data_IF_885302376164
#
_entry.id   IF_885302376164
#
_cell.length_a   1.000
_cell.length_b   1.000
_cell.length_c   1.000
_cell.angle_alpha   90.00
_cell.angle_beta   90.00
_cell.angle_gamma   90.00
#
_symmetry.space_group_name_H-M   'P 1'
#
loop_
_entity.id
_entity.type
_entity.pdbx_description
1 polymer ?
#
# COMPACT_ATOMS: atom_id res chain seq x y z
N UNK A 1 -5.35 23.34 19.12
CA UNK A 1 -5.88 21.96 18.90
C UNK A 1 -4.62 21.37 18.29
N UNK A 2 -4.42 19.99 18.64
CA UNK A 2 -3.22 19.07 17.77
C UNK A 2 -3.76 18.57 16.39
N UNK A 3 -2.61 18.80 15.34
CA UNK A 3 -3.07 18.31 14.23
C UNK A 3 -3.66 16.87 14.48
N UNK A 4 -4.93 16.59 13.09
CA UNK A 4 -5.56 16.03 13.10
C UNK A 4 -5.29 14.92 11.78
N UNK A 5 -4.35 13.90 11.77
CA UNK A 5 -3.63 13.12 10.90
C UNK A 5 -4.28 12.14 10.09
N UNK A 6 -4.79 12.38 9.27
CA UNK A 6 -5.29 11.29 7.80
C UNK A 6 -4.43 10.57 7.09
N UNK A 7 -4.44 9.15 7.38
CA UNK A 7 -3.44 8.61 6.14
C UNK A 7 -4.52 7.37 5.18
N UNK A 8 -4.29 7.23 3.86
CA UNK A 8 -5.34 6.35 3.12
C UNK A 8 -5.38 5.18 3.83
N UNK A 9 -3.91 4.42 4.25
CA UNK A 9 -4.33 2.93 5.51
C UNK A 9 -5.05 3.34 6.50
N UNK A 10 -5.04 4.52 7.60
CA UNK A 10 -6.41 4.70 8.16
C UNK A 10 -7.43 4.65 8.15
N UNK A 11 -8.07 5.19 6.47
CA UNK A 11 -9.22 5.02 5.87
C UNK A 11 -9.82 3.78 5.67
N UNK A 12 -8.79 3.07 4.63
CA UNK A 12 -9.08 1.74 4.62
C UNK A 12 -9.16 0.82 5.10
N UNK A 13 -8.80 0.75 6.23
CA UNK A 13 -9.16 -0.20 7.69
C UNK A 13 -10.22 0.31 8.03
N UNK A 14 -10.51 1.44 8.67
CA UNK A 14 -11.76 1.61 8.55
C UNK A 14 -13.14 1.00 8.10
N UNK A 15 -12.60 1.27 6.39
CA UNK A 15 -13.55 0.64 5.28
C UNK A 15 -13.46 -0.58 5.48
N UNK A 16 -12.34 -1.81 6.00
CA UNK A 16 -12.47 -2.62 5.93
C UNK A 16 -13.18 -3.39 7.20
N UNK A 17 -12.88 -2.62 8.49
CA UNK A 17 -13.39 -3.39 9.54
C UNK A 17 -13.33 -2.43 9.95
N UNK A 18 -14.55 -2.03 11.32
CA UNK A 18 -14.39 -0.85 12.21
C UNK A 18 -13.76 -1.22 13.66
N UNK A 19 -13.81 -2.47 13.78
CA UNK A 19 -13.15 -3.22 15.12
C UNK A 19 -11.80 -3.39 14.68
N UNK A 20 -11.03 -3.59 13.66
CA UNK A 20 -9.87 -3.19 13.45
C UNK A 20 -9.17 -1.82 13.63
N UNK A 21 -10.40 -1.08 13.17
CA UNK A 21 -9.62 0.37 13.07
C UNK A 21 -10.20 0.95 14.67
N UNK A 22 -10.54 0.64 15.58
CA UNK A 22 -10.84 0.99 17.18
C UNK A 22 -9.61 0.20 17.40
N UNK A 23 -9.12 -0.63 17.40
CA UNK A 23 -8.16 -1.70 17.84
C UNK A 23 -6.37 -1.08 17.98
N UNK A 24 -6.90 -0.63 16.27
CA UNK A 24 -5.06 0.04 15.76
C UNK A 24 -4.98 1.64 16.04
N UNK A 25 -6.62 2.11 16.06
CA UNK A 25 -6.18 3.67 15.97
C UNK A 25 -6.91 4.39 17.36
N UNK A 26 -7.55 3.47 18.24
CA UNK A 26 -8.06 4.38 19.08
C UNK A 26 -7.93 3.47 20.21
N UNK A 27 -8.19 2.32 20.52
CA UNK A 27 -7.16 1.57 21.76
C UNK A 27 -5.52 1.16 21.51
N UNK A 28 -5.00 1.82 20.67
CA UNK A 28 -3.66 1.64 20.03
C UNK A 28 -2.79 0.43 20.03
N UNK A 29 -3.37 -0.67 20.69
CA UNK A 29 -3.20 -2.24 20.23
C UNK A 29 -2.19 -2.23 19.61
N UNK A 30 -0.99 -3.21 20.25
CA UNK A 30 0.14 -3.47 18.82
C UNK A 30 -0.40 -4.56 17.82
N UNK A 31 -0.51 -3.96 16.55
CA UNK A 31 -0.85 -5.17 15.74
C UNK A 31 0.38 -5.41 14.69
N UNK A 32 0.43 -6.92 14.39
CA UNK A 32 1.59 -7.69 13.85
C UNK A 32 1.22 -7.28 12.25
N UNK A 33 2.37 -7.67 11.50
CA UNK A 33 2.61 -7.71 10.03
C UNK A 33 2.02 -8.91 9.49
N UNK A 34 1.47 -9.13 8.32
CA UNK A 34 1.18 -10.79 7.77
C UNK A 34 2.37 -10.81 6.75
N UNK A 35 2.70 -12.20 6.37
CA UNK A 35 3.40 -12.45 5.40
C UNK A 35 3.59 -11.27 4.52
N UNK A 36 2.20 -11.01 3.80
CA UNK A 36 2.35 -10.06 2.50
C UNK A 36 2.95 -8.58 2.92
N UNK A 37 2.44 -8.14 4.09
CA UNK A 37 2.81 -6.69 4.48
C UNK A 37 4.34 -6.65 4.32
N UNK A 38 5.01 -7.73 5.48
CA UNK A 38 5.98 -7.94 5.52
C UNK A 38 7.16 -8.09 4.22
N UNK A 39 6.77 -8.63 2.93
CA UNK A 39 6.96 -9.07 1.56
C UNK A 39 6.51 -7.66 0.95
N UNK A 40 5.71 -7.04 0.83
CA UNK A 40 5.60 -5.59 0.54
C UNK A 40 7.12 -4.70 0.85
N UNK A 41 7.10 -4.58 2.61
CA UNK A 41 8.14 -3.61 3.42
C UNK A 41 9.68 -3.79 2.72
N UNK A 42 9.42 -5.23 2.65
CA UNK A 42 11.24 -5.48 2.59
C UNK A 42 11.82 -5.35 0.74
N UNK A 43 10.33 -5.53 -0.18
CA UNK A 43 10.32 -4.66 -1.57
C UNK A 43 10.99 -3.45 -1.31
N UNK A 44 9.73 -2.49 -0.94
CA UNK A 44 10.23 -1.26 -0.61
C UNK A 44 11.26 -0.81 -0.48
N UNK A 45 12.03 -1.46 0.83
CA UNK A 45 13.22 -1.14 1.53
C UNK A 45 14.52 -1.94 0.90
N UNK A 46 13.99 -2.86 -0.19
CA UNK A 46 15.41 -3.30 -1.37
C UNK A 46 15.24 -2.06 -2.34
N UNK A 47 14.41 -1.45 -2.98
CA UNK A 47 14.26 -0.59 -3.80
C UNK A 47 14.59 0.95 -3.27
N UNK A 48 14.54 0.81 -2.37
CA UNK A 48 14.97 2.73 -1.13
C UNK A 48 16.64 2.11 -1.68
N UNK A 49 16.85 1.13 -0.84
CA UNK A 49 18.56 1.20 -0.72
C UNK A 49 19.25 0.85 -2.36
N UNK A 50 18.91 -0.07 -2.83
CA UNK A 50 18.65 0.35 -4.60
C UNK A 50 19.33 1.87 -4.79
N UNK A 51 18.11 2.50 -4.97
CA UNK A 51 17.76 3.91 -5.63
C UNK A 51 18.69 4.54 -4.74
N UNK A 52 18.95 4.78 -3.60
CA UNK A 52 19.54 6.10 -2.86
C UNK A 52 21.32 5.68 -2.99
N UNK A 53 21.31 4.70 -3.97
CA UNK A 53 23.03 3.81 -3.55
C UNK A 53 23.60 3.82 -2.11
N UNK A 54 22.74 3.34 -1.48
CA UNK A 54 23.34 2.37 -0.25
C UNK A 54 23.99 0.89 -0.50
N UNK A 55 23.19 0.70 -1.22
CA UNK A 55 23.85 -0.62 -1.92
C UNK A 55 24.23 -1.03 -2.93
N UNK A 56 25.09 -1.74 -3.70
CA UNK A 56 24.35 -2.44 -4.88
C UNK A 56 23.79 -3.11 -5.24
N UNK A 57 23.71 -3.43 -6.56
CA UNK A 57 22.61 -4.66 -7.25
C UNK A 57 22.33 -5.85 -6.49
N UNK A 58 23.52 -6.30 -6.62
CA UNK A 58 23.99 -7.77 -5.49
C UNK A 58 23.76 -7.91 -4.09
N UNK A 59 24.37 -6.64 -3.59
CA UNK A 59 23.98 -6.53 -1.99
C UNK A 59 22.40 -6.19 -1.91
N UNK A 60 21.87 -5.38 -2.85
CA UNK A 60 20.67 -5.33 -2.72
C UNK A 60 19.60 -6.84 -2.84
N UNK A 61 20.19 -7.79 -3.75
CA UNK A 61 19.34 -8.96 -3.84
C UNK A 61 19.83 -10.50 -2.71
N UNK A 62 21.36 -10.45 -2.43
CA UNK A 62 21.64 -10.77 -1.62
C UNK A 62 20.79 -10.46 -0.34
N UNK A 63 20.66 -9.38 0.11
CA UNK A 63 19.87 -9.12 1.24
C UNK A 63 18.53 -9.42 1.60
N UNK A 64 17.52 -8.95 0.13
CA UNK A 64 16.52 -9.76 -0.34
C UNK A 64 16.49 -10.91 -0.31
N UNK A 65 17.15 -11.70 -0.23
CA UNK A 65 17.10 -13.32 -0.60
C UNK A 65 17.37 -13.89 1.08
N UNK A 66 18.17 -13.17 1.80
CA UNK A 66 18.42 -13.14 3.26
C UNK A 66 17.37 -13.36 4.42
N UNK A 67 16.36 -11.59 4.11
CA UNK A 67 15.41 -11.54 4.24
C UNK A 67 14.09 -12.09 3.96
N UNK A 68 13.57 -12.21 2.93
CA UNK A 68 12.28 -13.23 2.07
C UNK A 68 12.58 -14.55 2.52
N UNK A 69 13.49 -15.52 2.92
CA UNK A 69 13.63 -16.49 3.64
C UNK A 69 13.25 -16.64 5.07
N UNK A 70 14.28 -15.33 5.96
CA UNK A 70 13.49 -15.73 6.92
C UNK A 70 11.95 -15.01 7.38
N UNK A 71 11.80 -14.29 6.17
CA UNK A 71 10.13 -13.51 6.89
C UNK A 71 9.41 -15.48 6.17
N UNK A 72 9.41 -15.96 5.18
CA UNK A 72 8.89 -17.10 4.73
C UNK A 72 9.19 -18.47 5.59
N UNK A 73 10.11 -18.18 6.80
CA UNK A 73 10.30 -19.22 7.60
C UNK A 73 9.76 -19.42 8.92
N UNK A 74 9.87 -17.97 9.17
CA UNK A 74 8.89 -17.76 10.38
C UNK A 74 7.08 -17.95 9.82
N UNK A 75 6.44 -18.61 10.12
CA UNK A 75 5.49 -18.72 10.10
C UNK A 75 4.83 -17.80 10.83
N UNK A 76 3.90 -16.12 10.11
CA UNK A 76 3.35 -14.81 10.66
C UNK A 76 1.97 -15.22 10.48
N UNK A 77 1.84 -16.72 10.36
CA UNK A 77 0.08 -16.97 10.30
C UNK A 77 -0.28 -17.56 12.06
N UNK A 78 -1.18 -16.82 12.81
CA UNK A 78 -1.93 -16.82 13.68
C UNK A 78 -2.90 -17.92 14.08
N UNK A 79 -2.45 -18.87 13.30
CA UNK A 79 -3.50 -20.34 13.04
C UNK A 79 -2.94 -21.73 13.12
N UNK A 80 -3.22 -22.27 14.24
CA UNK A 80 -3.36 -24.24 13.95
C UNK A 80 -3.24 -24.83 12.63
N UNK A 81 -4.08 -24.28 12.17
CA UNK A 81 -4.67 -24.84 10.74
C UNK A 81 -4.08 -24.54 9.85
N UNK A 82 -2.55 -23.49 9.85
CA UNK A 82 -2.04 -22.52 8.93
C UNK A 82 -0.96 -23.83 8.33
N UNK A 83 -0.50 -24.63 9.45
CA UNK A 83 0.34 -25.47 8.42
C UNK A 83 0.32 -26.15 7.04
N UNK A 84 -1.63 -26.68 6.73
CA UNK A 84 -2.00 -26.60 6.00
C UNK A 84 -2.24 -25.71 4.77
N UNK A 85 -2.49 -24.55 5.19
CA UNK A 85 -2.00 -23.26 4.39
C UNK A 85 -0.53 -22.91 3.76
N UNK A 86 0.30 -22.81 4.42
CA UNK A 86 1.40 -22.74 4.50
C UNK A 86 1.91 -24.09 3.47
N UNK A 87 1.49 -25.01 3.23
CA UNK A 87 2.45 -25.96 2.64
C UNK A 87 0.99 -25.57 0.75
N UNK A 88 -0.06 -25.08 0.57
CA UNK A 88 -0.85 -24.86 -0.02
C UNK A 88 -0.16 -23.49 -0.65
N UNK A 89 0.41 -22.60 0.28
CA UNK A 89 0.65 -21.43 -0.15
C UNK A 89 2.53 -21.31 -0.56
N UNK A 90 3.26 -22.32 -0.53
CA UNK A 90 4.60 -22.44 -0.51
C UNK A 90 5.19 -21.79 -2.05
N UNK A 91 4.29 -22.98 -2.50
CA UNK A 91 4.68 -22.99 -4.23
C UNK A 91 4.51 -21.63 -4.33
N UNK A 92 3.08 -20.95 -4.37
CA UNK A 92 3.08 -19.12 -4.68
C UNK A 92 4.34 -18.52 -3.77
N UNK A 93 4.36 -18.65 -2.82
CA UNK A 93 5.92 -18.14 -2.12
C UNK A 93 6.85 -18.09 -3.00
N UNK A 94 7.61 -19.17 -3.04
CA UNK A 94 8.68 -19.55 -4.08
C UNK A 94 8.61 -19.09 -5.55
N UNK A 95 7.33 -19.14 -5.74
CA UNK A 95 7.56 -18.20 -7.42
C UNK A 95 7.55 -16.77 -7.34
N UNK A 96 7.12 -16.14 -6.31
CA UNK A 96 6.80 -14.76 -5.50
C UNK A 96 8.08 -14.35 -5.41
N UNK A 97 8.95 -15.17 -5.05
CA UNK A 97 10.23 -15.06 -4.41
C UNK A 97 11.13 -14.54 -6.28
N UNK A 98 11.12 -15.68 -7.20
CA UNK A 98 11.17 -15.45 -8.74
C UNK A 98 11.57 -13.77 -9.22
N UNK A 99 9.92 -13.55 -9.20
CA UNK A 99 9.36 -12.26 -9.69
C UNK A 99 10.12 -11.45 -8.76
N UNK A 100 10.38 -11.38 -7.70
CA UNK A 100 11.09 -9.82 -6.90
C UNK A 100 12.41 -10.01 -7.49
N UNK A 101 13.14 -11.26 -7.64
CA UNK A 101 14.35 -10.65 -7.46
C UNK A 101 14.55 -10.56 -9.51
N UNK A 102 13.50 -10.50 -9.72
CA UNK A 102 13.59 -10.38 -11.40
C UNK A 102 13.48 -9.32 -11.46
N UNK A 103 12.72 -8.30 -10.97
CA UNK A 103 12.29 -7.16 -10.44
C UNK A 103 13.90 -6.26 -10.33
N UNK A 104 14.54 -6.45 -9.02
CA UNK A 104 15.96 -5.77 -8.82
C UNK A 104 16.55 -6.31 -9.78
N UNK A 105 16.82 -7.24 -10.31
CA UNK A 105 18.08 -7.49 -11.61
C UNK A 105 17.74 -6.76 -12.22
N UNK A 106 16.54 -5.93 -12.85
CA UNK A 106 16.32 -5.51 -14.03
C UNK A 106 15.77 -3.82 -13.51
N UNK A 107 15.97 -3.48 -12.00
CA UNK A 107 15.45 -2.19 -11.50
C UNK A 107 16.83 -1.44 -12.12
N UNK A 108 16.58 -0.10 -12.49
CA UNK A 108 17.75 0.51 -12.75
C UNK A 108 18.26 1.98 -12.47
N UNK A 109 18.69 2.62 -11.70
CA UNK A 109 19.34 4.03 -11.50
C UNK A 109 18.20 5.03 -11.99
N UNK A 110 18.04 6.27 -11.95
CA UNK A 110 17.41 6.93 -12.85
C UNK A 110 18.44 8.19 -13.11
N UNK A 111 18.88 8.49 -14.24
CA UNK A 111 19.58 9.69 -14.42
C UNK A 111 18.95 11.01 -14.35
N UNK A 112 17.79 11.00 -13.75
CA UNK A 112 16.93 11.84 -13.74
C UNK A 112 17.03 12.66 -12.02
N UNK A 113 16.95 13.65 -11.97
CA UNK A 113 16.90 13.65 -9.85
C UNK A 113 15.63 13.04 -9.90
N UNK A 114 15.77 12.26 -8.38
CA UNK A 114 14.53 11.21 -8.07
C UNK A 114 14.24 12.03 -6.41
N UNK A 115 13.23 11.47 -5.76
CA UNK A 115 13.30 11.49 -4.58
C UNK A 115 12.09 10.20 -3.93
N UNK A 116 12.55 9.77 -2.63
CA UNK A 116 12.39 8.49 -2.37
C UNK A 116 11.66 8.56 -1.15
N UNK A 117 10.50 7.93 -0.75
CA UNK A 117 9.83 7.48 0.59
C UNK A 117 9.56 9.29 0.86
N UNK A 118 9.20 9.85 -0.28
CA UNK A 118 8.83 11.34 0.20
C UNK A 118 7.57 11.78 1.47
N UNK A 119 7.55 12.33 2.19
CA UNK A 119 7.02 12.74 3.28
C UNK A 119 6.06 13.96 2.67
N UNK A 120 4.01 13.35 2.54
CA UNK A 120 3.37 14.68 2.32
C UNK A 120 2.24 14.98 3.13
N UNK A 121 2.29 15.94 3.63
CA UNK A 121 1.29 17.10 4.20
C UNK A 121 0.46 18.26 3.44
N UNK A 122 -1.28 17.14 3.14
CA UNK A 122 -2.09 18.48 2.48
C UNK A 122 -3.48 18.56 3.29
N UNK A 123 -3.18 20.31 4.17
CA UNK A 123 -3.99 20.34 4.32
C UNK A 123 -5.25 20.68 3.86
N UNK A 124 -6.39 20.12 5.02
CA UNK A 124 -7.84 19.87 4.16
C UNK A 124 -8.46 20.76 3.99
N UNK A 125 -8.42 22.10 4.61
CA UNK A 125 -8.44 23.76 3.90
C UNK A 125 -8.69 23.71 2.60
N UNK A 126 -7.32 23.25 2.23
CA UNK A 126 -6.72 23.85 1.11
C UNK A 126 -7.58 22.85 -0.10
N UNK A 127 -8.49 21.79 0.61
CA UNK A 127 -9.53 21.11 -0.78
C UNK A 127 -11.33 21.24 -0.21
N UNK A 128 -11.39 21.41 0.84
CA UNK A 128 -12.96 22.06 1.32
C UNK A 128 -12.45 23.00 2.39
N UNK A 129 -13.75 23.66 2.04
CA UNK A 129 -13.94 24.75 2.90
C UNK A 129 -14.94 24.76 4.06
N UNK A 130 -14.99 23.28 5.00
CA UNK A 130 -15.93 22.80 5.54
C UNK A 130 -15.13 22.82 7.22
N UNK A 131 -15.36 23.75 8.06
CA UNK A 131 -14.92 23.92 9.44
C UNK A 131 -14.55 22.84 10.00
N UNK A 132 -15.11 21.48 9.56
CA UNK A 132 -15.02 20.29 10.54
C UNK A 132 -13.67 19.67 9.88
N UNK A 133 -13.05 20.40 8.96
CA UNK A 133 -12.30 19.99 8.71
C UNK A 133 -10.55 20.89 8.74
N UNK A 134 -11.23 21.62 9.71
CA UNK A 134 -9.85 22.48 10.14
C UNK A 134 -8.74 21.80 11.11
N UNK A 135 -7.57 21.92 10.43
CA UNK A 135 -6.31 21.48 11.65
C UNK A 135 -6.54 20.10 11.18
N UNK A 136 -7.16 19.52 10.03
CA UNK A 136 -6.81 18.01 9.64
C UNK A 136 -5.81 17.80 8.77
N UNK A 137 -5.19 17.02 8.43
CA UNK A 137 -4.13 17.06 7.41
C UNK A 137 -4.49 15.74 6.68
N UNK A 138 -4.62 15.32 5.71
CA UNK A 138 -3.88 14.42 4.97
C UNK A 138 -2.30 13.80 4.14
N UNK A 139 -1.81 13.01 4.95
CA UNK A 139 -0.98 12.21 5.26
C UNK A 139 -0.09 11.00 4.36
N UNK A 140 0.71 11.31 3.89
CA UNK A 140 1.56 10.04 3.23
C UNK A 140 3.35 9.93 3.07
N UNK A 141 3.28 9.22 2.32
CA UNK A 141 4.50 8.21 1.68
C UNK A 141 4.64 8.29 0.36
N UNK A 142 5.33 8.92 -0.14
CA UNK A 142 5.22 8.55 -1.82
C UNK A 142 6.44 7.79 -2.12
N UNK A 143 6.34 6.59 -2.86
CA UNK A 143 7.30 5.89 -3.24
C UNK A 143 8.53 6.27 -3.54
N UNK A 144 8.57 6.91 -4.92
CA UNK A 144 9.07 7.01 -5.96
C UNK A 144 8.66 8.59 -6.58
N UNK A 145 9.38 9.93 -6.46
CA UNK A 145 9.25 11.07 -7.53
C UNK A 145 10.23 10.80 -8.54
N UNK A 146 10.05 11.18 -9.84
CA UNK A 146 11.17 11.45 -10.56
C UNK A 146 10.44 12.64 -11.57
N UNK A 147 12.02 13.51 -11.14
CA UNK A 147 11.69 14.86 -11.57
C UNK A 147 12.32 14.87 -12.81
N UNK A 148 11.39 14.49 -14.26
CA UNK A 148 12.06 15.02 -15.45
C UNK A 148 11.68 16.59 -16.15
N UNK A 149 12.20 17.01 -16.99
CA UNK A 149 12.64 18.40 -17.58
C UNK A 149 11.03 19.61 -17.17
N UNK A 150 9.85 18.85 -17.41
CA UNK A 150 9.19 19.23 -18.20
C UNK A 150 7.55 18.51 -17.29
N UNK A 151 8.12 17.37 -16.18
CA UNK A 151 7.07 16.36 -16.17
C UNK A 151 7.53 16.02 -14.75
N UNK A 152 6.36 15.96 -13.66
CA UNK A 152 6.87 15.01 -12.25
C UNK A 152 5.87 13.57 -12.74
N UNK A 153 7.19 12.36 -12.88
CA UNK A 153 6.62 11.08 -12.30
C UNK A 153 6.73 10.59 -10.69
N UNK A 154 5.05 10.36 -10.53
CA UNK A 154 5.00 9.52 -8.93
C UNK A 154 4.67 8.15 -9.58
N UNK A 155 5.84 7.52 -8.72
CA UNK A 155 5.07 6.21 -8.75
C UNK A 155 4.88 5.53 -7.11
N UNK A 156 4.33 4.83 -7.32
CA UNK A 156 4.05 3.79 -6.16
C UNK A 156 3.81 2.09 -6.01
N UNK A 157 5.14 1.52 -5.13
CA UNK A 157 5.43 -0.05 -5.71
C UNK A 157 4.50 -0.81 -5.14
N UNK A 158 3.61 -1.63 -5.78
CA UNK A 158 2.74 -2.62 -5.49
C UNK A 158 3.26 -4.18 -5.25
N UNK A 159 3.27 -4.76 -4.08
CA UNK A 159 3.35 -6.00 -4.39
C UNK A 159 2.21 -7.17 -4.26
N UNK A 160 0.78 -6.08 -4.28
CA UNK A 160 0.05 -7.24 -5.01
C UNK A 160 -0.27 -7.66 -6.53
N UNK A 161 -1.45 -8.41 -6.44
CA UNK A 161 -1.68 -8.49 -7.63
C UNK A 161 -2.17 -7.12 -8.16
N UNK A 162 -2.46 -7.06 -9.63
CA UNK A 162 -2.53 -6.17 -10.41
C UNK A 162 -5.00 -5.99 -9.84
N UNK A 163 -4.93 -4.46 -9.38
CA UNK A 163 -6.22 -3.99 -9.14
C UNK A 163 -7.24 -3.85 -9.76
N UNK A 164 -8.72 -4.31 -9.45
CA UNK A 164 -9.54 -4.57 -10.40
C UNK A 164 -10.96 -3.64 -10.11
N UNK A 165 -11.49 -3.85 -10.84
CA UNK A 165 -12.84 -3.44 -10.26
C UNK A 165 -13.23 -2.44 -8.95
N UNK A 166 -13.93 -2.88 -7.74
CA UNK A 166 -13.81 -1.38 -6.92
C UNK A 166 -12.58 -1.26 -6.19
N UNK A 167 -11.93 -2.48 -5.94
CA UNK A 167 -10.26 -2.24 -5.43
C UNK A 167 -9.69 -1.13 -6.03
N UNK A 168 -9.49 -1.67 -7.58
CA UNK A 168 -8.92 -0.38 -8.57
C UNK A 168 -9.40 1.10 -8.19
N UNK A 169 -10.91 1.06 -8.06
CA UNK A 169 -11.13 2.65 -7.67
C UNK A 169 -10.69 3.47 -6.32
N UNK A 170 -10.42 2.41 -5.26
CA UNK A 170 -10.15 2.37 -4.20
C UNK A 170 -8.95 2.81 -4.08
N UNK A 171 -7.67 2.04 -4.08
CA UNK A 171 -7.05 2.17 -4.12
C UNK A 171 -6.11 3.27 -5.58
N UNK A 172 -6.80 3.50 -6.28
CA UNK A 172 -6.22 4.93 -7.14
C UNK A 172 -6.31 5.97 -6.46
N UNK A 173 -7.08 6.33 -5.19
CA UNK A 173 -7.44 7.67 -4.55
C UNK A 173 -6.33 7.73 -3.86
N UNK A 174 -5.43 7.06 -3.45
CA UNK A 174 -4.09 7.35 -2.35
C UNK A 174 -3.05 8.02 -3.01
N UNK A 175 -2.97 7.54 -4.62
CA UNK A 175 -2.00 8.09 -5.48
C UNK A 175 -2.41 9.49 -6.06
N UNK A 176 -3.73 9.48 -5.72
CA UNK A 176 -4.47 10.80 -6.93
C UNK A 176 -3.95 11.78 -5.57
N UNK A 177 -4.69 10.96 -4.51
CA UNK A 177 -4.28 12.31 -3.29
C UNK A 177 -3.22 12.83 -2.93
N UNK A 178 -2.04 11.85 -3.53
CA UNK A 178 -0.68 12.05 -3.43
C UNK A 178 -0.13 13.46 -4.46
N UNK A 179 -0.61 12.94 -5.36
CA UNK A 179 -0.39 13.91 -6.83
C UNK A 179 -0.89 15.48 -6.14
N UNK A 180 -2.39 15.69 -5.99
CA UNK A 180 -3.04 16.72 -5.26
C UNK A 180 -1.98 17.46 -4.31
N UNK A 181 -1.54 16.62 -2.97
CA UNK A 181 -0.54 17.04 -2.30
C UNK A 181 0.87 18.30 -2.81
N UNK A 182 1.09 17.38 -3.58
CA UNK A 182 2.33 17.10 -4.21
C UNK A 182 1.90 18.65 -5.40
N UNK A 183 0.77 18.53 -6.04
CA UNK A 183 0.90 20.26 -6.83
C UNK A 183 0.72 21.24 -5.81
N UNK A 184 -0.25 21.01 -4.52
CA UNK A 184 0.28 22.15 -3.54
C UNK A 184 1.51 22.88 -2.86
N UNK A 185 2.59 21.55 -3.26
CA UNK A 185 3.74 21.87 -3.34
C UNK A 185 4.81 22.55 -4.21
N UNK A 186 3.70 22.61 -5.34
CA UNK A 186 4.14 23.26 -6.28
C UNK A 186 5.15 22.48 -7.71
N UNK A 187 4.54 20.95 -7.66
CA UNK A 187 5.17 20.05 -8.46
C UNK A 187 4.12 20.29 -10.02
N UNK A 188 4.46 20.39 -11.19
CA UNK A 188 4.06 20.48 -12.21
C UNK A 188 3.57 19.12 -12.90
N UNK A 189 2.77 19.03 -13.94
CA UNK A 189 2.44 18.52 -14.97
C UNK A 189 2.82 17.01 -14.19
N UNK A 190 2.10 16.57 -13.54
CA UNK A 190 2.41 15.39 -12.48
C UNK A 190 1.64 13.91 -13.45
N UNK A 191 2.25 12.89 -14.08
CA UNK A 191 1.72 11.39 -13.84
C UNK A 191 2.10 10.77 -12.79
N UNK A 192 1.01 9.93 -12.42
CA UNK A 192 0.91 9.06 -11.24
C UNK A 192 0.77 7.63 -12.20
N UNK A 193 1.25 6.76 -11.55
CA UNK A 193 1.73 5.50 -11.87
C UNK A 193 1.97 4.19 -10.68
N UNK A 194 1.42 3.03 -11.24
CA UNK A 194 1.31 2.00 -10.12
C UNK A 194 2.55 1.12 -11.01
N UNK A 195 3.61 1.18 -10.06
CA UNK A 195 4.28 -0.06 -10.75
C UNK A 195 4.12 -1.35 -9.81
N UNK A 196 3.50 -2.74 -10.81
CA UNK A 196 3.47 -3.87 -10.06
C UNK A 196 4.13 -4.94 -10.39
N UNK A 197 5.45 -4.91 -8.95
CA UNK A 197 6.57 -5.56 -9.21
C UNK A 197 6.45 -7.06 -9.48
N UNK A 198 5.57 -7.92 -9.64
CA UNK A 198 5.45 -9.13 -10.17
C UNK A 198 4.99 -9.09 -11.62
N UNK A 199 5.01 -8.11 -11.93
CA UNK A 199 4.45 -8.23 -13.55
C UNK A 199 4.91 -7.15 -14.09
N UNK A 200 5.28 -7.59 -15.71
CA UNK A 200 5.55 -6.94 -16.58
C UNK A 200 4.57 -6.88 -17.60
N UNK A 201 5.16 -5.51 -18.95
CA UNK A 201 4.78 -5.73 -19.83
C UNK A 201 4.78 -5.42 -21.46
N UNK A 202 4.71 -6.53 -21.67
CA UNK A 202 5.39 -6.63 -23.37
C UNK A 202 5.00 -5.38 -24.34
N UNK A 203 5.67 -5.00 -24.95
CA UNK A 203 5.87 -3.47 -26.19
C UNK A 203 4.55 -3.82 -26.76
N UNK A 204 3.83 -2.51 -26.79
CA UNK A 204 2.55 -2.35 -27.37
C UNK A 204 1.58 -2.89 -26.51
N UNK A 205 1.46 -3.39 -25.53
CA UNK A 205 0.90 -4.42 -24.73
C UNK A 205 0.33 -3.30 -23.83
N UNK A 206 -0.92 -3.43 -23.70
CA UNK A 206 -1.89 -2.84 -22.35
C UNK A 206 -1.84 -3.67 -21.10
N UNK A 207 -1.51 -5.18 -21.25
CA UNK A 207 -2.12 -6.72 -20.51
C UNK A 207 -0.81 -6.49 -20.15
N UNK A 208 -0.91 -7.02 -18.46
CA UNK A 208 0.41 -7.04 -17.33
C UNK A 208 0.65 -8.77 -17.66
N UNK A 209 1.59 -9.36 -17.31
CA UNK A 209 1.76 -10.36 -17.54
C UNK A 209 2.55 -10.90 -16.37
N UNK A 210 2.85 -11.97 -15.36
CA UNK A 210 4.00 -12.19 -14.54
C UNK A 210 5.36 -12.59 -14.94
N UNK A 211 6.40 -11.62 -14.41
CA UNK A 211 7.50 -11.66 -15.13
C UNK A 211 8.18 -13.09 -14.60
N UNK A 212 8.39 -13.89 -15.74
CA UNK A 212 9.11 -15.30 -16.44
C UNK A 212 10.12 -15.27 -16.40
N UNK A 213 11.57 -15.74 -16.62
CA UNK A 213 12.66 -15.76 -16.44
C UNK A 213 13.37 -14.97 -17.91
N UNK A 214 12.66 -14.86 -19.28
CA UNK A 214 13.44 -14.93 -20.23
C UNK A 214 13.38 -13.51 -21.43
N UNK A 215 12.64 -12.49 -20.55
CA UNK A 215 12.77 -11.61 -21.99
C UNK A 215 12.03 -9.71 -21.05
N UNK A 216 13.43 -9.66 -20.37
CA UNK A 216 13.30 -8.22 -19.52
C UNK A 216 12.59 -7.18 -20.04
N UNK A 217 11.56 -6.49 -20.46
CA UNK A 217 11.65 -5.29 -20.56
C UNK A 217 10.74 -4.66 -19.39
N UNK A 218 11.80 -3.71 -18.49
CA UNK A 218 10.96 -2.93 -17.51
C UNK A 218 9.93 -2.25 -17.44
N UNK A 219 8.88 -2.08 -17.60
CA UNK A 219 7.16 -1.60 -17.96
C UNK A 219 6.25 -2.31 -17.40
N UNK A 220 6.45 -2.72 -15.75
CA UNK A 220 5.08 -3.40 -15.24
C UNK A 220 4.25 -1.63 -14.66
N UNK A 221 4.37 -0.60 -15.32
CA UNK A 221 3.87 0.66 -15.45
C UNK A 221 2.34 0.89 -15.52
N UNK A 222 1.84 1.36 -14.64
CA UNK A 222 0.50 1.28 -15.01
C UNK A 222 -0.21 2.91 -14.64
N UNK A 223 -0.53 3.02 -15.79
CA UNK A 223 -1.06 4.48 -15.54
C UNK A 223 -1.71 5.52 -15.02
N UNK A 224 -2.53 5.94 -14.24
CA UNK A 224 -3.47 6.15 -13.09
C UNK A 224 -4.06 7.63 -13.55
N UNK A 225 -5.32 7.77 -14.68
CA UNK A 225 -5.67 9.24 -14.88
C UNK A 225 -5.82 10.40 -13.48
N UNK A 226 -4.95 11.53 -13.66
CA UNK A 226 -4.90 12.62 -12.87
C UNK A 226 -5.39 13.84 -13.47
N UNK A 227 -6.81 14.01 -13.83
CA UNK A 227 -7.57 14.91 -14.53
C UNK A 227 -8.29 16.11 -13.00
N UNK A 228 -9.55 16.43 -12.94
CA UNK A 228 -10.21 17.44 -12.35
C UNK A 228 -11.39 16.51 -11.89
N UNK A 229 -11.62 15.25 -12.73
CA UNK A 229 -12.41 14.59 -12.25
C UNK A 229 -12.47 13.27 -11.19
N UNK A 230 -10.83 12.75 -11.83
CA UNK A 230 -10.41 12.06 -10.71
C UNK A 230 -10.22 12.53 -9.54
N UNK A 231 -9.33 14.00 -9.34
CA UNK A 231 -9.10 14.72 -8.07
C UNK A 231 -10.53 15.00 -7.66
N UNK A 232 -12.01 15.26 -7.97
CA UNK A 232 -12.49 15.53 -7.27
C UNK A 232 -13.49 13.93 -6.78
N UNK A 233 -12.96 12.75 -7.43
CA UNK A 233 -13.55 11.45 -6.91
C UNK A 233 -13.00 11.34 -5.23
N UNK A 234 -11.24 11.14 -5.67
CA UNK A 234 -10.91 11.40 -4.58
C UNK A 234 -11.15 11.81 -3.37
N UNK A 235 -10.95 13.29 -3.54
CA UNK A 235 -11.61 14.12 -2.35
C UNK A 235 -12.90 13.63 -2.12
N UNK A 236 -13.86 13.49 -2.55
CA UNK A 236 -15.12 13.17 -1.93
C UNK A 236 -14.57 11.98 -1.23
N UNK A 237 -14.26 11.26 -1.58
CA UNK A 237 -13.93 9.82 -1.13
C UNK A 237 -13.23 10.19 0.41
N UNK A 238 -12.03 10.89 0.46
CA UNK A 238 -11.35 10.99 1.58
C UNK A 238 -12.60 11.92 2.54
N UNK A 239 -12.97 12.55 1.97
CA UNK A 239 -14.26 13.51 2.86
C UNK A 239 -15.12 12.66 3.44
N UNK A 240 -15.73 11.72 2.67
CA UNK A 240 -16.70 10.83 3.40
C UNK A 240 -15.95 10.23 4.35
N UNK A 241 -15.00 9.29 3.79
CA UNK A 241 -13.99 8.47 5.11
C UNK A 241 -14.05 9.10 6.04
N UNK A 242 -13.46 10.59 6.47
CA UNK A 242 -13.35 11.24 7.35
C UNK A 242 -14.99 11.90 8.27
N UNK A 243 -15.68 11.82 7.44
CA UNK A 243 -16.78 11.95 8.21
C UNK A 243 -17.54 10.37 8.92
N UNK A 244 -17.32 9.22 8.57
CA UNK A 244 -17.16 8.39 8.93
C UNK A 244 -16.79 8.15 10.37
N UNK A 245 -15.16 8.58 10.13
CA UNK A 245 -14.51 8.68 10.96
C UNK A 245 -14.97 9.44 12.33
N UNK A 246 -15.12 10.30 12.06
CA UNK A 246 -15.78 11.72 13.44
C UNK A 246 -17.57 11.20 13.93
N UNK A 247 -18.14 10.72 12.93
CA UNK A 247 -19.06 9.58 13.70
C UNK A 247 -19.42 8.28 14.31
N UNK A 248 -18.25 7.74 14.08
CA UNK A 248 -17.90 6.34 14.71
C UNK A 248 -17.17 7.09 16.32
N UNK A 249 -15.83 7.67 16.22
CA UNK A 249 -16.01 8.42 17.23
C UNK A 249 -16.72 9.02 18.37
N UNK A 250 -17.78 9.30 17.48
CA UNK A 250 -19.06 10.28 18.37
C UNK A 250 -19.79 9.22 19.09
N UNK A 251 -20.15 7.90 18.15
CA UNK A 251 -21.63 7.56 18.90
C UNK A 251 -20.36 6.10 19.31
N UNK A 252 -19.58 5.86 19.20
CA UNK A 252 -18.54 4.79 19.66
C UNK A 252 -19.46 3.07 19.70
N UNK A 253 -19.88 3.11 18.57
CA UNK A 253 -20.95 2.16 18.11
C UNK A 253 -19.78 1.87 16.38
N UNK A 254 -19.65 0.37 16.53
CA UNK A 254 -18.48 -0.26 16.13
C UNK A 254 -18.74 -1.85 15.09
N UNK A 255 -19.12 -1.13 13.81
CA UNK A 255 -19.91 -2.87 13.06
C UNK A 255 -18.61 -3.29 13.01
N UNK A 256 -19.16 -5.13 13.09
CA UNK A 256 -17.83 -5.73 12.27
C UNK A 256 -18.29 -6.17 11.03
N UNK A 257 -17.10 -7.25 10.62
CA UNK A 257 -17.44 -8.58 9.48
C UNK A 257 -17.18 -9.66 10.51
N UNK A 258 -16.63 -9.71 11.51
CA UNK A 258 -16.11 -10.68 12.07
C UNK A 258 -17.40 -12.14 11.52
N UNK A 259 -16.20 -13.08 10.81
CA UNK A 259 -16.59 -14.44 11.24
C UNK A 259 -15.18 -15.19 11.05
N UNK A 260 -15.22 -16.55 11.71
CA UNK A 260 -14.22 -17.20 11.96
C UNK A 260 -13.30 -17.77 10.56
N UNK A 261 -14.51 -17.92 9.67
CA UNK A 261 -14.01 -18.60 7.88
C UNK A 261 -14.20 -17.58 7.15
N UNK A 262 -13.86 -16.13 7.52
CA UNK A 262 -13.84 -14.82 6.79
C UNK A 262 -11.78 -14.55 6.46
N UNK A 263 -12.01 -14.59 5.24
CA UNK A 263 -10.25 -14.75 4.64
C UNK A 263 -9.43 -14.00 5.69
N UNK A 264 -10.17 -12.62 5.42
CA UNK A 264 -9.71 -11.62 5.98
C UNK A 264 -9.67 -11.29 7.39
N UNK A 265 -10.57 -11.68 8.18
CA UNK A 265 -10.11 -12.00 9.66
C UNK A 265 -8.63 -12.75 9.94
N UNK A 266 -9.22 -14.32 9.05
CA UNK A 266 -8.10 -15.04 9.97
C UNK A 266 -6.54 -15.21 9.42
N UNK A 267 -6.65 -14.16 8.06
CA UNK A 267 -5.33 -14.66 8.06
C UNK A 267 -4.55 -13.14 7.21
N UNK A 268 -5.38 -12.10 7.14
CA UNK A 268 -4.71 -10.49 7.71
C UNK A 268 -4.84 -9.90 8.37
N UNK A 269 -5.85 -9.75 9.24
CA UNK A 269 -5.88 -9.13 10.17
C UNK A 269 -5.18 -9.55 11.68
N UNK A 270 -4.52 -8.00 12.28
CA UNK A 270 -3.80 -8.50 13.35
C UNK A 270 -4.53 -9.29 14.42
N UNK A 271 -5.76 -8.78 14.63
CA UNK A 271 -7.06 -8.57 15.89
C UNK A 271 -7.71 -10.23 15.49
N UNK A 272 -7.31 -10.88 14.80
CA UNK A 272 -8.08 -12.07 14.88
C UNK A 272 -8.53 -12.74 16.27
N UNK A 273 -7.61 -12.68 16.92
CA UNK A 273 -7.91 -13.49 18.22
C UNK A 273 -8.80 -12.78 19.29
N UNK A 274 -8.50 -11.48 19.41
CA UNK A 274 -9.22 -10.55 20.47
C UNK A 274 -10.93 -10.33 19.60
N UNK A 275 -10.76 -11.03 18.37
CA UNK A 275 -12.06 -10.80 17.65
C UNK A 275 -13.05 -12.36 18.67
N UNK A 276 -11.93 -13.45 18.43
CA UNK A 276 -12.37 -14.50 18.76
C UNK A 276 -12.89 -14.59 20.09
N UNK A 277 -12.40 -13.97 21.12
CA UNK A 277 -12.32 -13.67 22.13
C UNK A 277 -13.61 -13.08 22.53
N UNK A 278 -13.74 -11.50 22.02
CA UNK A 278 -14.94 -11.22 22.04
C UNK A 278 -16.47 -11.99 21.36
N UNK A 279 -16.27 -12.61 20.87
CA UNK A 279 -17.60 -13.66 20.17
C UNK A 279 -17.78 -15.00 21.52
N UNK A 280 -16.90 -15.20 22.52
CA UNK A 280 -16.65 -16.24 23.15
C UNK A 280 -16.57 -17.43 22.35
N UNK A 281 -15.89 -17.42 20.94
CA UNK A 281 -15.23 -18.44 20.31
C UNK A 281 -13.96 -19.11 20.23
N UNK A 282 -14.01 -20.21 21.33
CA UNK A 282 -12.82 -20.61 21.53
C UNK A 282 -13.07 -22.25 20.55
N UNK A 283 -11.71 -22.84 20.58
CA UNK A 283 -11.18 -23.86 19.92
C UNK A 283 -11.21 -24.77 20.67
#
# INVERSE_FOLDING_TARGET
MSDIKISFSKLQTLSNCQYEYKYRYIDKEKSFGNIYTEIGTLMHTCIEMFLNSSKSKKETIDYFLSMYRDITSKSYFYDINIQKNIDKNKDSVEKHEKYYINYLRNLKRFKNDIEIETYVKLPLSNISNSDKVDNMYFIGYVDLIVKEKDTTRVVDFKTSTEYSGEKKKIHQNQLILYGIALESLGYKNIKLYWDFLKYEKNKGSKTLFYREDKNFTYNGLKEIPFNDETKNQAILWLLKGIENILKLEISNKYNDIFSPDNFYCKNLCSFYTQCLDRYGVYD
#
